data_IF_633221665150
#
_entry.id   IF_633221665150
#
_cell.length_a   1.000
_cell.length_b   1.000
_cell.length_c   1.000
_cell.angle_alpha   90.00
_cell.angle_beta   90.00
_cell.angle_gamma   90.00
#
_symmetry.space_group_name_H-M   'P 1'
#
loop_
_entity.id
_entity.type
_entity.pdbx_description
1 polymer ?
#
# COMPACT_ATOMS: atom_id res chain seq x y z
N UNK A 1 14.47 -7.97 4.27
CA UNK A 1 13.85 -6.95 3.82
C UNK A 1 13.03 -8.31 3.51
N UNK A 2 11.40 -8.22 3.39
CA UNK A 2 10.65 -8.96 2.72
C UNK A 2 10.11 -9.23 1.21
N UNK A 3 11.01 -10.06 0.56
CA UNK A 3 11.15 -10.84 -0.12
C UNK A 3 9.95 -10.25 -1.38
N UNK A 4 8.51 -10.52 -1.21
CA UNK A 4 7.66 -10.25 -1.61
C UNK A 4 7.15 -8.69 -2.34
N UNK A 5 7.47 -8.17 -1.18
CA UNK A 5 7.65 -6.58 -1.19
C UNK A 5 8.42 -5.82 -2.59
N UNK A 6 9.15 -6.66 -2.76
CA UNK A 6 10.31 -6.17 -3.93
C UNK A 6 9.61 -6.97 -5.02
N UNK A 7 9.19 -7.31 -5.51
CA UNK A 7 8.75 -8.51 -6.46
C UNK A 7 8.05 -7.24 -7.00
N UNK A 8 7.49 -6.17 -7.13
CA UNK A 8 6.69 -5.42 -7.91
C UNK A 8 6.65 -3.80 -7.49
N UNK A 9 6.59 -3.02 -8.39
CA UNK A 9 7.10 -1.20 -7.95
C UNK A 9 5.83 -0.44 -8.66
N UNK A 10 5.48 0.06 -8.18
CA UNK A 10 4.74 1.24 -9.04
C UNK A 10 6.20 2.46 -9.59
N UNK A 11 5.54 3.06 -10.57
CA UNK A 11 6.37 3.87 -11.55
C UNK A 11 5.78 4.88 -12.09
N UNK A 12 6.66 5.88 -12.52
CA UNK A 12 5.99 6.90 -13.02
C UNK A 12 6.98 7.81 -14.02
N UNK A 13 7.18 8.71 -15.31
CA UNK A 13 8.04 8.88 -15.86
C UNK A 13 8.31 10.50 -15.21
N UNK A 14 7.26 10.84 -14.49
CA UNK A 14 7.38 12.22 -14.17
C UNK A 14 7.25 12.56 -12.33
N UNK A 15 6.57 12.30 -11.60
CA UNK A 15 5.67 12.29 -10.54
C UNK A 15 4.88 10.97 -9.85
N UNK A 16 5.33 10.85 -8.52
CA UNK A 16 4.47 10.05 -7.89
C UNK A 16 4.53 10.72 -6.36
N UNK A 17 2.76 10.99 -6.18
CA UNK A 17 2.76 11.30 -5.07
C UNK A 17 1.98 10.54 -3.88
N UNK A 18 2.16 10.28 -3.32
CA UNK A 18 1.25 9.64 -1.93
C UNK A 18 1.18 10.30 -1.01
N UNK A 19 -0.63 10.29 -0.26
CA UNK A 19 -0.98 10.98 0.91
C UNK A 19 -1.58 9.96 1.96
N UNK A 20 -1.04 10.13 2.99
CA UNK A 20 -1.59 9.39 4.38
C UNK A 20 -2.56 10.08 4.65
N UNK A 21 -3.72 10.03 4.83
CA UNK A 21 -5.15 10.97 5.36
C UNK A 21 -5.41 10.05 6.67
N UNK A 22 -5.84 11.15 7.57
CA UNK A 22 -6.49 10.61 9.03
C UNK A 22 -5.25 10.79 10.22
N UNK A 23 -4.28 10.99 10.10
CA UNK A 23 -3.54 10.58 10.93
C UNK A 23 -3.19 11.63 11.66
N UNK A 24 -3.11 11.53 13.10
CA UNK A 24 -3.46 12.09 14.06
C UNK A 24 -1.90 12.92 14.00
N UNK A 25 -2.16 14.01 14.49
CA UNK A 25 -0.86 15.31 14.39
C UNK A 25 0.25 14.97 15.32
N UNK A 26 1.48 14.55 14.92
CA UNK A 26 2.85 14.15 15.44
C UNK A 26 4.26 14.33 14.55
N UNK A 27 4.75 13.32 15.20
CA UNK A 27 6.25 13.08 14.62
C UNK A 27 5.99 11.82 14.06
N UNK A 28 6.51 11.43 12.92
CA UNK A 28 6.30 9.80 12.54
C UNK A 28 7.74 9.59 11.73
N UNK A 29 7.77 8.58 11.79
CA UNK A 29 8.77 7.53 11.01
C UNK A 29 8.62 7.06 10.02
N UNK A 30 8.66 8.07 8.95
CA UNK A 30 8.56 7.24 7.32
C UNK A 30 9.17 6.60 6.51
N UNK A 31 9.15 5.55 6.75
CA UNK A 31 10.17 4.53 5.50
C UNK A 31 9.79 4.30 4.38
N UNK A 32 10.54 4.89 3.35
CA UNK A 32 10.49 4.37 1.79
C UNK A 32 11.43 3.12 1.03
N UNK A 33 10.56 1.86 0.63
CA UNK A 33 11.60 1.40 0.14
C UNK A 33 11.28 0.98 -1.34
N UNK A 34 12.50 0.56 -1.74
CA UNK A 34 13.09 0.83 -3.56
C UNK A 34 13.60 -1.02 -3.54
N UNK A 35 13.20 -1.46 -5.18
CA UNK A 35 14.48 -2.35 -5.89
C UNK A 35 13.99 -1.95 -7.28
N UNK A 36 15.03 -1.79 -7.90
CA UNK A 36 15.27 -1.69 -8.96
C UNK A 36 14.61 -2.82 -9.83
N UNK A 37 13.92 -3.03 -10.74
CA UNK A 37 12.95 -3.87 -11.14
C UNK A 37 12.73 -3.87 -12.61
N UNK A 38 13.17 -3.06 -13.07
CA UNK A 38 12.93 -2.38 -14.48
C UNK A 38 14.19 -2.20 -15.69
N UNK A 39 15.41 -1.37 -15.00
CA UNK A 39 16.58 -1.07 -15.33
C UNK A 39 17.21 -2.09 -14.50
N UNK A 40 17.78 -3.57 -15.17
CA UNK A 40 18.34 -4.49 -14.78
C UNK A 40 19.71 -4.40 -15.15
N UNK A 41 20.96 -5.01 -14.63
CA UNK A 41 21.75 -4.96 -15.42
C UNK A 41 22.00 -5.73 -15.79
N UNK A 42 22.18 -5.59 -17.47
CA UNK A 42 22.30 -6.62 -18.31
C UNK A 42 23.06 -5.81 -19.43
N UNK A 43 24.08 -7.01 -20.50
CA UNK A 43 24.38 -6.65 -21.13
C UNK A 43 24.03 -5.79 -22.59
N UNK A 44 22.99 -5.43 -22.09
CA UNK A 44 22.08 -4.74 -23.00
C UNK A 44 21.89 -3.07 -22.97
N UNK A 45 21.61 -2.46 -23.99
CA UNK A 45 21.70 -0.57 -24.26
C UNK A 45 20.57 -0.53 -22.99
N UNK A 46 19.38 -1.73 -22.56
CA UNK A 46 18.27 -1.11 -21.72
C UNK A 46 19.03 -1.03 -19.96
N UNK A 47 19.62 -2.17 -20.06
CA UNK A 47 20.67 -2.04 -18.85
C UNK A 47 21.30 -0.91 -18.46
N UNK A 48 21.79 0.19 -19.33
CA UNK A 48 22.26 0.78 -19.02
C UNK A 48 21.89 2.38 -18.71
N UNK A 49 20.15 2.29 -18.55
CA UNK A 49 19.52 3.60 -18.42
C UNK A 49 19.92 3.99 -16.55
N UNK A 50 20.08 5.10 -16.63
CA UNK A 50 19.87 5.54 -14.86
C UNK A 50 18.29 5.98 -14.52
N UNK A 51 18.23 5.63 -13.24
CA UNK A 51 17.06 6.58 -12.87
C UNK A 51 17.40 7.21 -11.74
N UNK A 52 16.85 8.50 -11.58
CA UNK A 52 17.23 9.40 -10.62
C UNK A 52 16.25 9.89 -10.27
N UNK A 53 15.39 10.55 -8.54
CA UNK A 53 14.98 11.35 -8.75
C UNK A 53 14.93 12.31 -7.49
N UNK A 54 14.38 13.22 -7.11
CA UNK A 54 14.13 13.55 -6.03
C UNK A 54 13.22 13.40 -5.12
N UNK A 55 13.30 13.09 -3.73
CA UNK A 55 12.21 12.88 -2.49
C UNK A 55 11.85 13.39 -1.52
N UNK A 56 10.69 14.28 -1.60
CA UNK A 56 10.32 15.60 -1.03
C UNK A 56 9.19 14.29 0.42
N UNK A 57 9.15 15.29 1.66
CA UNK A 57 8.42 14.63 2.63
C UNK A 57 7.85 15.80 3.46
N UNK A 58 6.18 15.58 3.36
CA UNK A 58 5.93 17.27 3.65
C UNK A 58 6.48 18.65 3.35
N UNK A 59 6.64 18.14 1.35
CA UNK A 59 6.96 19.05 0.72
C UNK A 59 8.47 19.72 1.06
N UNK A 60 9.15 19.34 1.64
CA UNK A 60 10.67 19.44 2.20
C UNK A 60 11.54 18.66 1.28
N UNK A 61 12.23 18.46 0.56
CA UNK A 61 13.38 17.82 0.06
C UNK A 61 14.18 17.43 0.81
N UNK A 62 14.38 15.55 0.84
CA UNK A 62 15.19 15.01 2.03
C UNK A 62 16.17 14.29 1.38
N UNK A 63 15.96 14.24 0.01
CA UNK A 63 17.29 13.68 -0.47
C UNK A 63 17.06 14.26 -2.01
N UNK A 64 18.45 14.63 -2.62
CA UNK A 64 18.27 15.27 -3.98
C UNK A 64 18.96 13.72 -5.33
N UNK A 65 18.46 13.99 -6.29
CA UNK A 65 18.81 12.68 -7.39
C UNK A 65 19.45 11.55 -6.70
N UNK A 66 18.02 10.78 -6.06
CA UNK A 66 18.34 9.67 -5.45
C UNK A 66 18.60 8.67 -6.29
N UNK A 67 19.43 7.85 -6.57
CA UNK A 67 19.88 6.62 -7.34
C UNK A 67 19.79 5.33 -6.65
N UNK A 68 18.53 4.34 -6.87
CA UNK A 68 18.16 3.03 -6.82
C UNK A 68 19.85 1.97 -6.68
N UNK A 69 20.18 2.37 -7.47
CA UNK A 69 21.23 1.27 -8.39
C UNK A 69 22.63 1.58 -7.63
N UNK A 70 23.22 2.76 -7.31
CA UNK A 70 24.37 2.71 -6.99
C UNK A 70 24.56 2.00 -5.40
N UNK A 71 23.80 1.56 -4.53
CA UNK A 71 24.37 1.08 -3.71
C UNK A 71 24.57 -0.55 -3.77
N UNK A 72 25.07 -1.24 -4.90
CA UNK A 72 25.40 -2.25 -4.77
C UNK A 72 25.83 -2.16 -6.31
N UNK A 73 27.57 -2.50 -6.63
CA UNK A 73 28.02 -2.98 -7.16
C UNK A 73 27.44 -4.23 -7.81
N UNK A 74 26.99 -4.76 -8.87
CA UNK A 74 27.13 -6.34 -9.24
C UNK A 74 25.42 -6.91 -9.15
N UNK A 75 24.81 -6.83 -10.32
CA UNK A 75 24.06 -7.82 -10.82
C UNK A 75 22.44 -8.35 -9.98
N UNK A 76 22.53 -7.97 -8.97
CA UNK A 76 21.90 -8.48 -7.84
C UNK A 76 20.34 -7.35 -7.52
N UNK A 77 18.91 -7.43 -8.07
CA UNK A 77 18.40 -6.66 -7.49
C UNK A 77 18.06 -6.65 -6.00
N UNK A 78 19.10 -5.52 -5.10
CA UNK A 78 18.85 -4.88 -3.89
C UNK A 78 17.72 -4.32 -3.85
N UNK A 79 17.30 -4.50 -2.66
CA UNK A 79 16.28 -3.43 -1.82
C UNK A 79 17.00 -2.58 -0.75
N UNK A 80 16.81 -1.62 -1.19
CA UNK A 80 17.22 0.09 -0.57
C UNK A 80 16.09 0.45 0.22
N UNK A 81 16.49 1.02 1.79
CA UNK A 81 14.96 1.48 2.77
C UNK A 81 15.73 2.63 2.61
N UNK A 82 15.12 3.82 3.08
CA UNK A 82 15.09 5.14 3.33
C UNK A 82 13.88 5.74 4.68
N UNK A 83 14.77 6.11 5.51
CA UNK A 83 14.17 6.15 6.44
C UNK A 83 13.92 7.89 7.18
N UNK A 84 12.75 8.55 7.32
CA UNK A 84 12.96 10.49 7.23
C UNK A 84 12.29 10.45 8.34
N UNK A 85 11.94 11.68 9.04
CA UNK A 85 11.39 12.14 10.12
C UNK A 85 10.86 13.07 9.71
N UNK A 86 9.39 13.11 9.49
CA UNK A 86 8.30 13.86 9.37
C UNK A 86 7.44 14.32 10.48
N UNK A 87 7.04 15.85 10.33
CA UNK A 87 6.10 16.03 11.30
C UNK A 87 4.59 16.56 10.80
N UNK A 88 3.05 15.63 11.31
CA UNK A 88 1.89 15.64 11.01
C UNK A 88 1.50 16.73 11.14
N UNK A 89 0.38 17.80 10.43
CA UNK A 89 0.18 19.24 11.73
C UNK A 89 -1.52 19.14 11.02
N UNK A 90 -1.71 18.25 9.75
CA UNK A 90 -2.61 18.80 9.39
C UNK A 90 -3.52 17.90 8.99
N UNK A 91 -3.31 16.55 9.78
CA UNK A 91 -3.96 14.87 9.92
C UNK A 91 -3.47 14.69 8.09
N UNK A 92 -2.54 14.84 7.72
CA UNK A 92 -2.01 14.28 6.02
C UNK A 92 -0.73 14.42 6.58
N UNK A 93 -0.01 13.37 5.66
CA UNK A 93 1.04 13.11 5.34
C UNK A 93 1.35 13.18 3.97
N UNK A 94 1.77 14.07 3.35
CA UNK A 94 2.59 13.75 2.17
C UNK A 94 3.86 13.31 1.79
N UNK A 95 4.08 12.29 0.47
CA UNK A 95 5.18 11.90 0.14
C UNK A 95 5.62 12.03 -1.07
N UNK A 96 6.52 12.77 -1.82
CA UNK A 96 6.35 13.41 -3.43
C UNK A 96 7.75 12.81 -3.95
N UNK A 97 7.49 12.15 -4.82
CA UNK A 97 9.09 11.68 -5.96
C UNK A 97 9.31 12.45 -7.03
N UNK A 98 9.67 12.87 -7.55
CA UNK A 98 9.68 13.55 -8.65
C UNK A 98 11.05 13.55 -9.86
N UNK A 99 11.01 13.54 -10.64
CA UNK A 99 12.44 13.33 -11.85
C UNK A 99 11.58 14.78 -12.22
N UNK A 100 13.42 14.82 -11.54
CA UNK A 100 13.79 16.76 -12.31
C UNK A 100 14.34 16.55 -13.32
N UNK A 101 14.38 15.75 -14.12
CA UNK A 101 15.36 15.86 -15.67
C UNK A 101 16.31 15.48 -16.04
N UNK A 102 16.99 14.86 -14.50
CA UNK A 102 18.27 13.55 -14.28
C UNK A 102 17.78 12.65 -14.47
N UNK A 103 19.25 11.47 -14.73
CA UNK A 103 19.26 10.00 -14.92
C UNK A 103 19.30 9.82 -16.78
N UNK A 104 18.72 8.73 -17.29
CA UNK A 104 18.35 8.77 -18.39
C UNK A 104 16.87 8.84 -18.63
N UNK A 105 16.40 9.82 -20.19
CA UNK A 105 14.92 9.58 -19.91
C UNK A 105 15.08 8.28 -21.43
N UNK A 106 13.69 7.64 -20.88
CA UNK A 106 13.30 6.42 -22.01
C UNK A 106 14.50 5.22 -22.42
N UNK A 107 14.87 4.99 -21.35
CA UNK A 107 16.08 3.97 -21.13
C UNK A 107 15.00 3.35 -19.82
N UNK A 108 14.68 1.74 -19.79
CA UNK A 108 14.42 1.24 -20.87
C UNK A 108 13.61 0.96 -21.81
N UNK A 109 12.65 1.74 -21.18
CA UNK A 109 11.29 2.08 -22.22
C UNK A 109 10.51 3.14 -21.90
N UNK A 110 10.18 3.68 -22.68
CA UNK A 110 9.21 5.55 -22.41
C UNK A 110 8.37 5.10 -21.57
N UNK A 111 8.34 5.99 -20.23
CA UNK A 111 7.61 6.09 -19.78
C UNK A 111 7.85 5.67 -18.32
N UNK A 112 9.16 4.72 -17.88
CA UNK A 112 9.48 3.64 -17.13
C UNK A 112 10.87 4.55 -16.32
N UNK A 113 11.19 5.26 -16.69
CA UNK A 113 12.57 6.47 -16.14
C UNK A 113 12.59 7.04 -14.74
N UNK A 114 11.19 7.67 -14.52
CA UNK A 114 11.18 8.48 -13.54
C UNK A 114 11.43 7.88 -11.87
N UNK A 115 10.59 8.14 -11.10
CA UNK A 115 10.39 7.79 -9.85
C UNK A 115 9.78 6.02 -10.09
N UNK A 116 10.23 4.99 -9.08
CA UNK A 116 9.79 4.34 -8.66
C UNK A 116 9.92 3.65 -7.12
N UNK A 117 8.92 3.07 -6.60
CA UNK A 117 9.10 2.32 -5.60
C UNK A 117 8.28 1.31 -4.96
N UNK A 118 8.58 0.39 -4.29
CA UNK A 118 8.19 -0.66 -3.69
C UNK A 118 6.86 -0.83 -3.00
N UNK A 119 7.42 0.34 -1.51
CA UNK A 119 6.61 0.33 -0.38
C UNK A 119 6.84 1.06 0.06
N UNK A 120 5.96 1.70 0.72
CA UNK A 120 5.81 3.08 1.90
C UNK A 120 4.90 2.53 3.60
N UNK A 121 5.81 2.60 4.04
CA UNK A 121 5.24 2.64 5.93
C UNK A 121 5.57 4.48 6.09
N UNK A 122 4.20 4.42 7.35
CA UNK A 122 4.43 5.59 8.14
C UNK A 122 4.25 4.82 9.42
N UNK A 123 5.02 5.04 10.15
CA UNK A 123 4.94 4.58 12.07
C UNK A 123 4.56 6.26 12.69
N UNK A 124 3.90 6.03 14.04
CA UNK A 124 3.34 7.42 15.23
C UNK A 124 5.22 7.18 15.77
N UNK A 125 5.76 8.14 16.30
CA UNK A 125 6.54 8.15 17.25
C UNK A 125 6.23 8.53 18.63
N UNK A 126 4.67 8.20 18.45
CA UNK A 126 3.92 8.27 19.79
C UNK A 126 3.09 7.29 20.01
N UNK A 127 2.11 6.95 20.68
CA UNK A 127 1.07 6.77 21.82
C UNK A 127 -0.24 6.94 20.53
N UNK A 128 -0.87 6.60 19.19
CA UNK A 128 -1.99 7.39 19.18
C UNK A 128 -3.27 6.92 19.70
N UNK A 129 -3.89 8.08 19.81
CA UNK A 129 -5.18 8.09 20.99
C UNK A 129 -6.25 7.24 20.11
N UNK A 130 -6.33 7.63 18.63
CA UNK A 130 -7.41 6.72 17.84
C UNK A 130 -6.82 5.55 17.47
N UNK A 131 -7.63 4.15 17.67
CA UNK A 131 -7.39 3.02 17.39
C UNK A 131 -7.78 2.71 15.65
N UNK A 132 -6.65 2.42 14.92
CA UNK A 132 -6.16 1.91 13.47
C UNK A 132 -7.46 0.63 13.64
N UNK A 133 -8.29 0.67 13.99
CA UNK A 133 -9.18 -0.40 14.09
C UNK A 133 -10.09 -0.19 12.82
N UNK A 134 -9.74 -1.68 11.79
CA UNK A 134 -11.00 -1.36 10.57
C UNK A 134 -12.52 -1.23 11.04
N UNK A 135 -13.27 -0.05 10.95
CA UNK A 135 -15.14 -0.31 11.06
C UNK A 135 -15.13 -1.93 11.25
N UNK A 136 -15.63 -2.67 12.83
CA UNK A 136 -16.41 -3.89 12.48
C UNK A 136 -17.09 -3.65 11.80
N UNK A 137 -17.20 -4.88 10.70
CA UNK A 137 -18.54 -5.12 10.27
C UNK A 137 -19.39 -5.77 11.35
N UNK A 138 -19.88 -5.20 11.74
CA UNK A 138 -21.02 -5.85 12.39
C UNK A 138 -21.67 -6.97 11.33
N UNK A 139 -20.79 -7.88 11.34
CA UNK A 139 -21.85 -9.60 10.78
C UNK A 139 -22.86 -9.15 11.83
N UNK A 140 -24.06 -9.02 10.49
CA UNK A 140 -25.42 -9.21 11.61
C UNK A 140 -25.70 -10.53 12.36
N UNK A 141 -25.42 -10.58 13.38
CA UNK A 141 -26.08 -11.92 13.67
C UNK A 141 -26.94 -12.06 13.24
N UNK A 142 -27.10 -13.04 12.53
CA UNK A 142 -28.50 -14.04 12.03
C UNK A 142 -29.39 -13.97 13.28
N UNK A 143 -30.51 -13.22 13.75
CA UNK A 143 -31.04 -13.70 14.98
C UNK A 143 -31.61 -15.23 13.78
N UNK A 144 -31.33 -16.50 13.80
CA UNK A 144 -32.06 -17.65 13.79
C UNK A 144 -33.09 -17.43 14.44
N UNK A 145 -34.31 -17.23 14.03
CA UNK A 145 -35.37 -17.21 14.97
C UNK A 145 -36.04 -18.49 14.66
N UNK A 146 -35.81 -19.24 15.70
CA UNK A 146 -36.36 -20.80 16.12
C UNK A 146 -37.63 -20.78 16.33
N UNK A 147 -38.45 -20.99 14.82
CA UNK A 147 -40.02 -21.29 15.27
C UNK A 147 -40.38 -22.78 15.94
N UNK A 148 -40.71 -22.77 17.16
CA UNK A 148 -41.23 -23.86 17.46
C UNK A 148 -43.11 -24.00 16.90
N UNK A 149 -42.87 -24.86 16.44
CA UNK A 149 -44.31 -25.31 15.55
C UNK A 149 -44.82 -26.68 16.76
N UNK A 150 -45.82 -26.01 17.17
CA UNK A 150 -46.62 -26.27 18.20
C UNK A 150 -47.74 -27.31 17.50
N UNK A 151 -47.36 -28.67 17.35
CA UNK A 151 -48.49 -29.67 16.88
C UNK A 151 -49.42 -30.18 18.06
N UNK A 152 -50.41 -29.33 17.87
CA UNK A 152 -51.13 -29.95 18.79
C UNK A 152 -52.08 -30.66 18.11
N UNK A 153 -51.89 -31.67 18.30
CA UNK A 153 -52.58 -33.16 17.73
C UNK A 153 -54.02 -33.48 18.71
N UNK A 154 -54.80 -32.79 18.07
CA UNK A 154 -56.23 -33.09 18.59
C UNK A 154 -57.03 -34.26 17.55
N UNK A 155 -56.35 -35.55 17.81
CA UNK A 155 -56.81 -36.59 17.64
C UNK A 155 -58.45 -36.57 18.23
N UNK A 156 -59.37 -36.56 17.64
CA UNK A 156 -60.65 -37.60 18.11
C UNK A 156 -61.83 -37.52 17.25
N UNK A 157 -62.80 -38.52 16.98
CA UNK A 157 -63.92 -38.90 16.47
C UNK A 157 -64.38 -38.22 15.12
N UNK A 158 -64.04 -39.82 14.35
CA UNK A 158 -65.28 -40.35 13.32
C UNK A 158 -66.65 -40.13 13.76
N UNK A 159 -66.78 -39.52 12.62
CA UNK A 159 -68.58 -38.99 12.42
C UNK A 159 -68.91 -40.23 10.87
N UNK A 160 -69.73 -41.41 11.46
CA UNK A 160 -70.27 -41.89 10.09
C UNK A 160 -71.47 -41.49 10.06
N UNK A 161 -71.53 -41.39 8.55
CA UNK A 161 -72.99 -41.24 7.66
C UNK A 161 -72.93 -41.24 6.28
N UNK A 162 -73.06 -41.94 5.10
CA UNK A 162 -74.03 -42.53 5.32
C UNK A 162 -74.68 -42.69 3.73
N UNK A 163 -75.29 -43.81 3.48
CA UNK A 163 -76.40 -44.24 2.23
C UNK A 163 -75.88 -44.07 1.01
N UNK A 164 -76.51 -45.27 0.34
CA UNK A 164 -77.27 -45.77 -0.64
C UNK A 164 -77.41 -47.47 -0.77
#
# INVERSE_FOLDING_TARGET
>A
LDSELFQSARHSSTSLRYYGLGLENGGYTVTLQFAEIQILGSNSWRGLGTRRFDIYVQGRRVEKDFDIRRTSGDTTVQAVQRRYKANVSQNYLEIHLLWAGKGSCCIPILGTYGPLISAVSAKPDFTPTVANKKPSSKGNKKKTGTVVGVIVGLGLLSIFAGVV
#
